data_IF_323227367076
#
_entry.id   IF_323227367076
#
_cell.length_a   1.000
_cell.length_b   1.000
_cell.length_c   1.000
_cell.angle_alpha   90.00
_cell.angle_beta   90.00
_cell.angle_gamma   90.00
#
_symmetry.space_group_name_H-M   'P 1'
#
loop_
_entity.id
_entity.type
_entity.pdbx_description
1 polymer ?
#
# COMPACT_ATOMS: atom_id res chain seq x y z
N UNK A 1 6.92 20.39 -14.12
CA UNK A 1 6.33 18.94 -14.34
C UNK A 1 6.74 17.50 -13.76
N UNK A 2 6.07 17.38 -13.03
CA UNK A 2 6.26 16.14 -12.20
C UNK A 2 6.83 14.54 -13.54
N UNK A 3 8.07 14.78 -13.36
CA UNK A 3 8.52 13.56 -14.00
C UNK A 3 7.67 12.19 -14.40
N UNK A 4 7.57 11.63 -15.38
CA UNK A 4 6.39 10.77 -15.64
C UNK A 4 7.41 9.35 -15.00
N UNK A 5 6.79 9.08 -13.39
CA UNK A 5 7.15 6.95 -13.00
C UNK A 5 6.87 6.32 -13.95
N UNK A 6 8.45 6.00 -14.06
CA UNK A 6 8.90 4.20 -15.11
C UNK A 6 8.58 2.98 -14.33
N UNK A 7 8.47 2.33 -14.92
CA UNK A 7 8.59 0.49 -14.11
C UNK A 7 10.27 0.65 -13.48
N UNK A 8 11.22 1.05 -14.44
CA UNK A 8 12.76 1.61 -14.13
C UNK A 8 13.03 2.04 -12.65
N UNK A 9 12.10 2.80 -12.59
CA UNK A 9 12.09 4.06 -11.21
C UNK A 9 11.74 3.23 -9.82
N UNK A 10 10.93 2.13 -10.29
CA UNK A 10 10.51 1.55 -8.77
C UNK A 10 11.44 0.80 -8.25
N UNK A 11 11.70 1.43 -6.51
CA UNK A 11 12.50 0.63 -6.18
C UNK A 11 11.77 -0.91 -5.71
N UNK A 12 13.16 -1.61 -5.51
CA UNK A 12 12.84 -2.95 -5.41
C UNK A 12 13.91 -3.61 -3.89
N UNK A 13 12.60 -4.59 -3.12
CA UNK A 13 12.99 -5.22 -1.75
C UNK A 13 13.03 -6.40 -1.30
N UNK A 14 13.90 -7.02 -1.37
CA UNK A 14 14.39 -8.65 -0.59
C UNK A 14 13.61 -9.20 0.20
N UNK A 15 13.07 -9.99 0.21
CA UNK A 15 12.50 -10.91 1.10
C UNK A 15 12.86 -11.18 2.47
N UNK A 16 14.38 -10.76 2.50
CA UNK A 16 14.63 -10.88 3.93
C UNK A 16 14.56 -9.36 4.62
N UNK A 17 14.46 -8.71 3.84
CA UNK A 17 14.08 -6.94 4.08
C UNK A 17 12.83 -6.24 4.35
N UNK A 18 12.34 -7.33 3.97
CA UNK A 18 10.55 -7.27 3.79
C UNK A 18 10.31 -8.22 5.60
N UNK A 19 10.53 -9.36 5.01
CA UNK A 19 10.43 -10.59 6.88
C UNK A 19 11.18 -9.63 7.76
N UNK A 20 12.01 -8.54 8.14
CA UNK A 20 12.85 -7.62 8.87
C UNK A 20 11.51 -6.31 9.31
N UNK A 21 11.23 -5.95 8.34
CA UNK A 21 9.76 -5.02 8.44
C UNK A 21 8.69 -5.42 9.10
N UNK A 22 8.14 -7.06 8.67
CA UNK A 22 6.97 -7.30 9.25
C UNK A 22 7.41 -7.59 10.96
N UNK A 23 8.43 -8.09 10.88
CA UNK A 23 8.55 -8.71 12.57
C UNK A 23 8.59 -7.51 13.25
N UNK A 24 9.67 -6.15 12.59
CA UNK A 24 9.40 -4.84 13.64
C UNK A 24 8.07 -4.43 13.81
N UNK A 25 7.39 -4.36 12.38
CA UNK A 25 5.58 -4.15 13.02
C UNK A 25 5.15 -4.77 13.77
N UNK A 26 4.94 -6.22 13.78
CA UNK A 26 4.61 -6.95 14.49
C UNK A 26 4.71 -6.88 16.30
N UNK A 27 5.83 -6.35 16.46
CA UNK A 27 6.69 -5.87 17.73
C UNK A 27 6.30 -4.70 18.19
N UNK A 28 6.23 -4.08 16.98
CA UNK A 28 5.10 -2.57 17.81
C UNK A 28 4.12 -2.52 17.93
N UNK A 29 3.03 -3.50 17.03
CA UNK A 29 1.87 -4.01 17.69
C UNK A 29 1.41 -4.38 18.59
N UNK A 30 2.56 -5.30 19.05
CA UNK A 30 2.47 -5.96 20.76
C UNK A 30 2.75 -4.65 21.59
N UNK A 31 4.02 -3.59 21.56
CA UNK A 31 4.03 -2.62 22.55
C UNK A 31 2.82 -1.69 22.68
N UNK A 32 2.44 -1.40 21.35
CA UNK A 32 2.18 0.14 21.23
C UNK A 32 0.27 -0.47 19.89
N UNK A 33 -0.45 -1.48 20.55
CA UNK A 33 -1.81 -1.42 19.98
C UNK A 33 -2.40 -0.81 19.25
N UNK A 34 -2.43 0.59 19.55
CA UNK A 34 -3.01 2.07 19.18
C UNK A 34 -1.90 2.38 18.05
N UNK A 35 -0.81 2.29 17.59
CA UNK A 35 0.09 2.80 16.71
C UNK A 35 -0.07 2.91 15.61
N UNK A 36 -1.20 1.95 15.40
CA UNK A 36 -1.10 1.88 13.64
C UNK A 36 -0.05 1.22 13.01
N UNK A 37 -0.48 0.45 11.98
CA UNK A 37 0.60 -0.54 11.28
C UNK A 37 1.32 0.56 10.10
N UNK A 38 2.33 1.05 10.26
CA UNK A 38 3.29 1.97 9.20
C UNK A 38 3.63 1.03 7.60
N UNK A 39 3.61 -0.26 7.72
CA UNK A 39 4.20 -0.98 6.38
C UNK A 39 2.59 -1.42 6.24
N UNK A 40 2.49 -1.52 4.73
CA UNK A 40 0.92 -2.52 3.76
C UNK A 40 2.09 -3.26 2.61
N UNK A 41 1.35 -4.51 2.79
CA UNK A 41 1.85 -5.31 2.15
C UNK A 41 0.62 -5.53 0.75
N UNK A 42 0.72 -5.12 -0.05
CA UNK A 42 -0.59 -5.61 -1.23
C UNK A 42 0.33 -7.34 -2.00
N UNK A 43 -0.85 -8.10 -2.16
CA UNK A 43 -0.77 -8.97 -2.52
C UNK A 43 -1.71 -8.84 -4.24
N UNK A 44 -1.28 -8.78 -5.80
CA UNK A 44 -2.12 -8.62 -6.58
C UNK A 44 -2.39 -9.89 -7.29
N UNK A 45 -1.92 -10.80 -6.74
CA UNK A 45 -1.97 -12.38 -7.40
C UNK A 45 -3.52 -12.54 -7.58
N UNK A 46 -3.93 -13.22 -8.58
CA UNK A 46 -5.27 -13.41 -8.61
C UNK A 46 -5.47 -14.80 -8.54
N UNK A 47 -6.23 -15.91 -9.41
CA UNK A 47 -6.47 -17.33 -8.75
C UNK A 47 -5.41 -17.77 -8.30
N UNK A 48 -3.88 -17.64 -8.62
CA UNK A 48 -2.53 -17.92 -8.07
C UNK A 48 -2.11 -17.30 -6.33
N UNK A 49 -3.00 -16.52 -5.97
CA UNK A 49 -3.03 -16.32 -4.55
C UNK A 49 -3.11 -17.49 -3.39
N UNK A 50 -3.83 -18.49 -4.11
CA UNK A 50 -3.46 -19.66 -3.17
C UNK A 50 -2.01 -20.56 -2.85
N UNK A 51 -2.53 -21.49 -1.85
CA UNK A 51 -1.25 -21.92 -1.49
C UNK A 51 0.00 -21.09 -0.45
N UNK A 52 -0.76 -20.09 0.03
CA UNK A 52 -0.35 -18.93 1.48
C UNK A 52 -0.13 -17.82 0.47
N UNK A 53 -0.21 -17.01 1.54
CA UNK A 53 0.57 -15.77 1.08
C UNK A 53 1.02 -14.70 2.81
N UNK A 54 1.76 -13.78 2.05
CA UNK A 54 2.53 -12.50 3.57
C UNK A 54 1.45 -12.84 4.41
N UNK A 55 2.05 -12.46 5.88
CA UNK A 55 1.21 -12.49 6.70
C UNK A 55 0.72 -10.91 6.85
N UNK A 56 -0.64 -10.67 7.18
CA UNK A 56 -1.37 -9.52 7.55
C UNK A 56 -1.22 -8.63 6.03
N UNK A 57 -1.07 -9.23 4.57
CA UNK A 57 -1.07 -8.82 3.63
C UNK A 57 -2.36 -8.51 2.97
N UNK A 58 -2.63 -7.63 2.05
CA UNK A 58 -3.69 -6.71 1.89
C UNK A 58 -4.47 -7.79 0.05
N UNK A 59 -4.92 -8.81 -0.15
CA UNK A 59 -5.15 -9.11 -1.09
C UNK A 59 -5.78 -8.02 -2.41
N UNK A 60 -5.64 -7.59 -3.33
CA UNK A 60 -5.87 -6.99 -4.46
C UNK A 60 -5.62 -7.54 -5.75
N UNK A 61 -6.30 -8.19 -6.41
CA UNK A 61 -6.10 -9.10 -7.66
C UNK A 61 -6.44 -8.04 -8.88
N UNK A 62 -4.83 -8.18 -9.71
CA UNK A 62 -4.81 -7.50 -10.45
C UNK A 62 -5.66 -7.19 -11.68
N UNK A 63 -6.92 -8.22 -11.97
CA UNK A 63 -8.09 -8.70 -12.60
C UNK A 63 -8.81 -7.43 -12.46
N UNK A 64 -8.94 -6.97 -11.01
CA UNK A 64 -9.82 -6.12 -10.80
C UNK A 64 -9.12 -4.81 -10.32
N UNK A 65 -7.88 -4.95 -10.13
CA UNK A 65 -7.35 -3.54 -9.65
C UNK A 65 -8.08 -2.28 -10.23
N UNK A 66 -8.48 -1.81 -11.22
CA UNK A 66 -9.01 -1.19 -11.57
C UNK A 66 -10.17 -0.62 -11.31
N UNK A 67 -11.34 -1.27 -10.66
CA UNK A 67 -12.24 -1.18 -10.49
C UNK A 67 -11.82 -0.85 -8.32
N UNK A 68 -11.06 -1.72 -7.74
CA UNK A 68 -10.69 -1.62 -6.67
C UNK A 68 -9.49 -0.45 -5.81
N UNK A 69 -9.11 0.11 -6.95
CA UNK A 69 -7.84 0.98 -6.64
C UNK A 69 -8.77 2.20 -5.70
N UNK A 70 -9.67 2.99 -6.14
CA UNK A 70 -10.03 4.07 -4.94
C UNK A 70 -10.19 3.38 -3.35
N UNK A 71 -10.72 1.79 -3.26
CA UNK A 71 -10.42 1.60 -2.14
C UNK A 71 -9.57 1.52 -1.55
N UNK A 72 -7.90 0.92 -2.60
CA UNK A 72 -6.33 0.66 -2.05
C UNK A 72 -5.97 1.88 -1.43
N UNK A 73 -6.50 3.25 -2.34
CA UNK A 73 -5.66 4.44 -2.22
C UNK A 73 -6.07 4.57 -0.64
N UNK A 74 -7.78 4.67 -0.30
CA UNK A 74 -7.79 5.34 1.31
C UNK A 74 -7.39 3.97 2.26
N UNK A 75 -7.42 2.20 2.08
CA UNK A 75 -6.83 1.56 3.02
C UNK A 75 -5.30 2.26 3.24
N UNK A 76 -4.54 2.59 2.13
CA UNK A 76 -3.32 3.20 2.12
C UNK A 76 -2.52 4.41 2.32
N UNK A 77 -3.71 4.92 2.53
CA UNK A 77 -3.65 6.50 3.24
C UNK A 77 -2.55 6.91 4.00
N UNK A 78 -2.92 6.15 5.47
CA UNK A 78 -2.25 6.43 6.53
C UNK A 78 -0.64 5.70 6.39
N UNK A 79 -0.63 4.86 5.69
CA UNK A 79 0.88 3.97 5.68
C UNK A 79 1.92 4.73 4.93
N UNK A 80 3.16 4.91 5.82
CA UNK A 80 4.39 5.25 5.43
C UNK A 80 5.40 4.30 4.36
N UNK A 81 4.86 3.30 4.21
CA UNK A 81 5.52 2.46 3.16
C UNK A 81 4.28 1.41 2.44
N UNK A 82 4.52 1.59 1.28
CA UNK A 82 3.71 0.01 0.45
C UNK A 82 4.82 -0.86 -0.12
N UNK A 83 4.23 -2.06 0.12
CA UNK A 83 5.12 -3.10 -0.74
C UNK A 83 4.27 -3.70 -1.57
N UNK A 84 4.28 -4.12 -3.07
CA UNK A 84 3.26 -4.81 -3.72
C UNK A 84 4.39 -5.64 -4.42
N UNK A 85 3.64 -7.08 -4.44
CA UNK A 85 3.78 -8.01 -5.15
C UNK A 85 2.68 -8.94 -5.90
N UNK A 86 3.40 -9.70 -7.04
CA UNK A 86 2.51 -10.73 -6.96
C UNK A 86 3.57 -12.10 -6.98
N UNK A 87 2.84 -13.23 -7.86
CA UNK A 87 3.64 -14.57 -7.82
C UNK A 87 5.23 -14.34 -7.87
N UNK A 88 5.78 -13.57 -9.43
CA UNK A 88 7.13 -13.75 -9.30
C UNK A 88 7.62 -11.97 -9.44
N UNK A 89 6.62 -11.62 -9.31
CA UNK A 89 6.92 -9.42 -9.67
C UNK A 89 7.83 -9.11 -10.89
N UNK A 90 7.31 -9.90 -11.89
CA UNK A 90 7.88 -9.16 -13.11
C UNK A 90 7.04 -8.82 -14.36
N UNK A 91 5.50 -8.56 -14.08
CA UNK A 91 4.60 -7.95 -14.33
C UNK A 91 3.69 -7.49 -13.58
N UNK A 92 2.71 -8.08 -13.02
CA UNK A 92 1.85 -7.64 -12.27
C UNK A 92 1.88 -6.80 -11.39
N UNK A 93 2.68 -6.67 -10.32
CA UNK A 93 3.58 -6.30 -9.23
C UNK A 93 3.62 -5.08 -9.44
N UNK A 94 4.99 -4.86 -10.28
CA UNK A 94 5.47 -3.48 -11.13
C UNK A 94 4.29 -2.97 -11.68
N UNK A 95 3.36 -3.06 -12.27
CA UNK A 95 2.09 -2.69 -13.10
C UNK A 95 1.56 -1.88 -11.80
N UNK A 96 0.74 -2.97 -11.01
CA UNK A 96 0.26 -2.23 -9.73
C UNK A 96 0.70 -0.98 -8.95
N UNK A 97 1.79 -1.34 -8.68
CA UNK A 97 2.68 -0.19 -7.73
C UNK A 97 2.84 1.02 -9.10
N UNK A 98 3.39 0.99 -10.20
CA UNK A 98 3.22 2.34 -10.83
C UNK A 98 1.47 2.33 -11.34
N UNK A 99 0.75 2.22 -11.59
CA UNK A 99 -0.80 2.59 -11.32
C UNK A 99 -1.25 2.92 -9.98
N UNK A 100 -0.74 2.34 -8.89
CA UNK A 100 -0.92 3.38 -7.40
C UNK A 100 -0.56 4.49 -7.46
N UNK A 101 0.43 4.49 -7.71
CA UNK A 101 1.67 5.69 -7.66
C UNK A 101 0.64 7.26 -8.34
N UNK A 102 0.29 6.47 -9.90
CA UNK A 102 0.27 7.48 -10.83
C UNK A 102 -1.20 7.80 -10.39
N UNK A 103 -2.03 7.35 -9.83
CA UNK A 103 -3.21 7.48 -9.12
C UNK A 103 -3.66 8.12 -7.99
N UNK A 104 -2.58 8.05 -6.99
CA UNK A 104 -2.01 8.85 -6.00
C UNK A 104 -1.56 10.19 -6.15
N UNK A 105 -0.95 10.69 -7.39
CA UNK A 105 -0.24 11.64 -7.55
C UNK A 105 -1.65 12.31 -8.40
N UNK A 106 -2.47 11.81 -8.99
CA UNK A 106 -3.77 12.42 -9.79
C UNK A 106 -4.50 13.26 -8.62
N UNK A 107 -5.02 11.59 -7.41
CA UNK A 107 -5.58 12.41 -6.37
C UNK A 107 -4.73 13.61 -5.39
N UNK A 108 -3.51 14.13 -5.60
CA UNK A 108 -2.99 14.91 -5.02
C UNK A 108 -3.45 16.23 -5.63
N UNK A 109 -2.95 16.30 -7.13
CA UNK A 109 -3.26 17.49 -8.02
C UNK A 109 -4.69 17.74 -7.94
N UNK A 110 -5.47 16.98 -7.83
CA UNK A 110 -6.74 17.11 -8.33
C UNK A 110 -7.24 17.88 -6.94
N UNK A 111 -6.84 17.93 -5.92
CA UNK A 111 -7.25 18.29 -4.30
C UNK A 111 -6.15 19.49 -4.21
N UNK A 112 -4.85 19.80 -4.74
CA UNK A 112 -4.22 21.11 -4.96
C UNK A 112 -5.00 22.19 -5.60
N UNK A 113 -5.98 21.68 -7.09
CA UNK A 113 -6.67 22.37 -8.02
C UNK A 113 -8.15 23.03 -7.28
N UNK A 114 -8.42 22.07 -5.88
CA UNK A 114 -9.66 22.49 -5.95
C UNK A 114 -9.66 23.10 -4.83
N UNK A 115 -8.15 23.20 -4.04
CA UNK A 115 -7.74 24.02 -2.74
C UNK A 115 -7.53 25.83 -3.41
N UNK A 116 -6.99 25.59 -4.61
CA UNK A 116 -6.37 26.66 -5.36
C UNK A 116 -7.78 27.81 -5.86
N UNK A 117 -8.76 27.16 -6.63
CA UNK A 117 -10.39 27.27 -6.67
C UNK A 117 -11.07 28.29 -5.71
N UNK A 118 -11.17 27.31 -5.27
CA UNK A 118 -11.72 27.83 -3.25
C UNK A 118 -11.88 28.79 -2.97
N UNK A 119 -10.25 29.05 -3.24
CA UNK A 119 -9.90 30.52 -2.67
C UNK A 119 -10.16 31.67 -2.86
N UNK A 120 -11.44 32.13 -3.76
CA UNK A 120 -11.78 32.76 -5.15
C UNK A 120 -12.80 33.85 -4.76
N UNK A 121 -13.87 33.57 -3.42
CA UNK A 121 -14.74 33.94 -3.30
C UNK A 121 -15.24 34.31 -2.32
N UNK A 122 -14.54 34.95 -1.20
CA UNK A 122 -15.16 35.38 0.18
C UNK A 122 -14.28 36.98 0.72
N UNK A 123 -14.56 37.89 0.41
CA UNK A 123 -14.87 39.33 1.33
C UNK A 123 -15.70 39.67 0.54
N UNK A 124 -17.00 40.44 1.42
CA UNK A 124 -17.01 40.91 2.84
C UNK A 124 -18.28 40.31 3.52
N UNK A 125 -18.74 40.35 4.65
CA UNK A 125 -19.00 40.86 5.88
C UNK A 125 -19.29 40.49 7.29
N UNK A 126 -18.91 40.46 8.15
CA UNK A 126 -19.07 40.81 10.36
C UNK A 126 -19.43 39.71 10.36
N UNK A 127 -19.07 39.23 11.28
CA UNK A 127 -19.17 39.45 13.15
C UNK A 127 -20.43 38.56 13.78
N UNK A 128 -19.53 37.51 13.85
CA UNK A 128 -19.96 36.96 15.22
C UNK A 128 -20.98 35.84 16.11
N UNK A 129 -20.91 34.80 16.56
CA UNK A 129 -21.11 33.85 17.18
C UNK A 129 -22.13 32.85 17.42
N UNK A 130 -21.47 31.86 17.77
CA UNK A 130 -22.33 29.96 18.07
C UNK A 130 -20.99 29.38 17.95
N UNK A 131 -21.17 28.62 19.11
CA UNK A 131 -20.35 27.33 19.89
C UNK A 131 -20.78 25.89 18.81
N UNK A 132 -19.76 25.27 18.92
CA UNK A 132 -20.05 23.79 18.37
C UNK A 132 -20.10 23.37 17.05
N UNK A 133 -19.09 22.72 16.60
CA UNK A 133 -18.65 21.50 16.54
C UNK A 133 -17.47 21.37 15.96
N UNK A 134 -16.59 20.64 16.51
CA UNK A 134 -15.16 20.79 16.29
C UNK A 134 -15.09 19.48 14.95
N UNK A 135 -15.73 19.33 14.01
CA UNK A 135 -15.60 18.99 12.52
C UNK A 135 -13.82 18.57 12.40
N UNK A 136 -13.80 17.37 12.55
CA UNK A 136 -12.22 17.05 12.91
C UNK A 136 -11.85 17.38 11.35
N UNK A 137 -11.49 18.08 10.67
CA UNK A 137 -10.59 18.48 9.68
C UNK A 137 -9.13 17.65 10.02
N UNK A 138 -8.91 16.05 10.03
CA UNK A 138 -7.31 15.65 10.03
C UNK A 138 -6.72 16.10 8.33
N UNK A 139 -6.05 17.13 8.89
CA UNK A 139 -5.22 17.64 7.25
C UNK A 139 -4.39 16.57 7.41
N UNK A 140 -5.12 15.62 6.01
CA UNK A 140 -4.27 14.77 5.53
C UNK A 140 -3.13 15.26 4.89
N UNK A 141 -1.92 15.65 5.23
CA UNK A 141 -0.78 16.09 5.57
C UNK A 141 -0.14 14.92 4.45
N UNK A 142 -0.30 15.28 2.92
CA UNK A 142 0.34 14.35 2.23
C UNK A 142 2.04 13.69 2.36
N UNK A 143 1.82 12.93 3.33
CA UNK A 143 2.96 12.43 3.48
C UNK A 143 3.75 11.55 2.38
N UNK A 144 4.99 11.81 1.99
CA UNK A 144 5.53 10.86 1.03
C UNK A 144 5.39 9.58 1.32
N UNK A 145 4.98 8.63 0.80
CA UNK A 145 4.97 7.42 0.89
C UNK A 145 6.31 6.66 0.20
N UNK A 146 6.58 5.89 0.99
CA UNK A 146 8.10 4.64 0.52
C UNK A 146 6.89 3.69 -0.49
N UNK A 147 6.92 3.87 -1.67
CA UNK A 147 6.51 2.22 -2.41
C UNK A 147 7.43 1.46 -3.32
N UNK A 148 7.15 0.16 -3.05
CA UNK A 148 8.39 -0.65 -3.43
C UNK A 148 7.38 -2.12 -4.33
N UNK A 149 8.31 -2.45 -4.85
CA UNK A 149 8.05 -4.37 -5.35
C UNK A 149 9.12 -4.69 -4.41
N UNK A 150 8.20 -6.27 -4.48
CA UNK A 150 8.81 -7.45 -3.63
C UNK A 150 10.17 -8.00 -4.89
N UNK A 151 10.83 -8.25 -4.24
CA UNK A 151 11.99 -9.16 -5.02
C UNK A 151 11.33 -10.58 -5.54
N UNK A 152 11.16 -11.30 -6.81
CA UNK A 152 11.16 -12.84 -6.75
C UNK A 152 9.79 -12.80 -6.69
N UNK A 153 8.53 -12.18 -6.14
CA UNK A 153 7.12 -12.08 -5.55
C UNK A 153 7.16 -13.53 -4.24
N UNK A 154 6.10 -13.87 -4.27
CA UNK A 154 5.52 -14.96 -3.31
C UNK A 154 6.22 -16.21 -3.70
N UNK A 155 7.17 -16.51 -4.82
CA UNK A 155 7.40 -17.41 -5.03
C UNK A 155 8.80 -17.67 -4.38
N UNK A 156 9.48 -16.42 -4.60
CA UNK A 156 10.63 -15.81 -3.82
C UNK A 156 10.35 -15.94 -2.13
N UNK A 157 9.18 -15.28 -1.83
CA UNK A 157 9.46 -15.54 -0.37
C UNK A 157 8.92 -16.98 0.31
N UNK A 158 8.35 -17.63 -0.24
CA UNK A 158 7.59 -19.03 0.11
C UNK A 158 8.98 -20.03 0.22
N UNK A 159 9.90 -19.92 -0.72
CA UNK A 159 11.09 -20.82 -0.67
C UNK A 159 11.55 -20.38 0.64
N UNK A 160 11.97 -19.29 1.42
CA UNK A 160 12.76 -18.99 2.06
C UNK A 160 12.00 -19.20 3.83
N UNK A 161 10.28 -18.15 3.50
CA UNK A 161 9.84 -17.91 4.34
C UNK A 161 8.65 -18.59 4.63
N UNK A 162 8.11 -19.76 3.79
CA UNK A 162 6.34 -20.22 3.35
C UNK A 162 6.63 -21.08 4.57
N UNK A 163 7.60 -21.92 5.42
CA UNK A 163 7.10 -22.88 6.50
C UNK A 163 7.48 -21.65 7.55
N UNK A 164 7.30 -21.12 7.80
CA UNK A 164 7.31 -20.14 9.07
C UNK A 164 5.71 -19.26 8.93
N UNK A 165 4.97 -19.78 9.89
CA UNK A 165 3.70 -19.21 10.22
C UNK A 165 3.44 -17.57 11.30
N UNK A 166 4.64 -17.20 11.75
CA UNK A 166 4.77 -15.86 12.26
C UNK A 166 5.02 -14.82 10.92
N UNK A 167 5.42 -15.37 9.55
CA UNK A 167 5.63 -14.80 8.43
C UNK A 167 4.65 -15.19 7.60
N UNK A 168 3.82 -16.31 6.93
CA UNK A 168 3.13 -16.91 6.22
C UNK A 168 1.98 -17.69 6.67
N UNK A 169 0.92 -17.30 5.78
CA UNK A 169 -0.44 -17.29 6.76
C UNK A 169 -0.85 -18.23 5.21
N UNK A 170 -1.90 -19.35 5.87
CA UNK A 170 -2.74 -20.23 4.87
C UNK A 170 -0.97 -21.17 3.85
N UNK A 171 0.05 -21.23 4.29
CA UNK A 171 0.78 -21.95 3.50
C UNK A 171 0.98 -23.60 3.82
N UNK A 172 0.95 -24.11 2.20
CA UNK A 172 0.37 -25.92 1.94
C UNK A 172 1.55 -26.03 1.32
N UNK A 173 2.69 -26.50 1.71
CA UNK A 173 3.76 -27.15 1.43
C UNK A 173 3.27 -28.07 0.10
N UNK A 174 2.43 -28.89 0.47
CA UNK A 174 2.36 -29.89 -1.17
C UNK A 174 1.85 -29.34 -2.43
N UNK A 175 1.39 -27.75 -2.07
CA UNK A 175 0.96 -26.68 -3.83
C UNK A 175 2.38 -26.71 -4.38
N UNK A 176 3.67 -27.00 -3.08
CA UNK A 176 4.94 -25.89 -3.76
C UNK A 176 5.58 -27.17 -3.64
N UNK A 177 5.93 -28.24 -3.62
CA UNK A 177 6.82 -28.99 -3.56
C UNK A 177 6.68 -30.07 -4.88
N UNK A 178 6.23 -30.07 -6.01
CA UNK A 178 6.12 -30.26 -7.53
C UNK A 178 6.39 -29.38 -8.51
N UNK A 179 6.83 -28.40 -8.23
CA UNK A 179 7.98 -27.26 -8.33
C UNK A 179 7.12 -26.75 -9.22
N UNK A 180 7.07 -25.05 -9.39
CA UNK A 180 6.62 -24.28 -10.08
C UNK A 180 7.77 -23.70 -11.25
#
# INVERSE_FOLDING_TARGET
MAAATNIADLERISADRLKDLVLAQAQQEIENPNSGSKVAIVDVRDDDHIGGHIKSSLHFPSGSLDATMPTLLRQLADKDTVVFHCALSQQRGPSAALRYLREREAQQAQGQQAKAEGKGVAEEDKEEKGAGDENAQTELKVKQQKVYVLDRGFVGWQELYGPDETLTEAWRKELWEEGH
#
